data_IF_175833162855
#
_entry.id   IF_175833162855
#
_cell.length_a   1.000
_cell.length_b   1.000
_cell.length_c   1.000
_cell.angle_alpha   90.00
_cell.angle_beta   90.00
_cell.angle_gamma   90.00
#
_symmetry.space_group_name_H-M   'P 1'
#
loop_
_entity.id
_entity.type
_entity.pdbx_description
1 polymer ?
#
# COMPACT_ATOMS: atom_id res chain seq x y z
N UNK A 1 4.90 -6.32 -32.29
CA UNK A 1 4.95 -5.59 -30.84
C UNK A 1 3.89 -5.46 -30.39
N UNK A 2 3.02 -6.17 -29.36
CA UNK A 2 2.22 -5.70 -28.54
C UNK A 2 1.71 -4.72 -27.48
N UNK A 3 1.48 -3.95 -27.71
CA UNK A 3 0.90 -2.66 -26.84
C UNK A 3 -0.47 -2.59 -25.78
N UNK A 4 -0.41 -3.18 -24.88
CA UNK A 4 -1.16 -2.63 -23.98
C UNK A 4 -2.28 -1.75 -24.17
N UNK A 5 -1.54 -0.47 -24.16
CA UNK A 5 -2.06 0.74 -24.43
C UNK A 5 -2.70 0.93 -25.64
N UNK A 6 -2.72 0.35 -26.65
CA UNK A 6 -3.02 0.60 -27.89
C UNK A 6 -4.86 0.14 -27.81
N UNK A 7 -4.46 -1.48 -27.11
CA UNK A 7 -5.93 -2.07 -26.97
C UNK A 7 -7.06 -1.50 -25.85
N UNK A 8 -6.54 -1.07 -24.98
CA UNK A 8 -7.37 -0.33 -23.80
C UNK A 8 -8.41 0.51 -24.49
N UNK A 9 -9.91 0.74 -23.88
CA UNK A 9 -10.62 1.97 -24.30
C UNK A 9 -9.43 2.93 -23.92
N UNK A 10 -10.34 4.06 -24.45
CA UNK A 10 -10.09 5.52 -24.19
C UNK A 10 -10.84 6.56 -23.68
N UNK A 11 -10.86 7.30 -22.94
CA UNK A 11 -11.99 8.25 -22.60
C UNK A 11 -11.80 9.64 -24.05
N UNK A 12 -12.71 10.27 -23.69
CA UNK A 12 -13.02 12.05 -24.61
C UNK A 12 -11.38 12.63 -24.42
N UNK A 13 -10.63 12.50 -23.55
CA UNK A 13 -9.54 13.06 -23.71
C UNK A 13 -7.92 12.15 -24.56
N UNK A 14 -8.34 11.22 -25.04
CA UNK A 14 -7.76 9.89 -25.65
C UNK A 14 -6.79 9.15 -24.74
N UNK A 15 -6.83 9.02 -23.34
CA UNK A 15 -5.93 8.37 -22.59
C UNK A 15 -6.87 7.25 -22.32
N UNK A 16 -5.75 6.39 -22.23
CA UNK A 16 -6.44 4.93 -21.99
C UNK A 16 -6.73 4.75 -20.20
N UNK A 17 -8.08 3.73 -20.42
CA UNK A 17 -8.43 3.62 -19.29
C UNK A 17 -9.27 2.14 -19.05
N UNK A 18 -9.69 1.72 -17.73
CA UNK A 18 -9.82 0.26 -16.97
C UNK A 18 -11.11 0.34 -18.28
N UNK A 19 -11.13 -0.93 -18.80
CA UNK A 19 -12.39 -1.59 -19.09
C UNK A 19 -13.35 -2.16 -18.40
N UNK A 20 -13.54 -2.21 -16.64
CA UNK A 20 -14.69 -2.63 -16.27
C UNK A 20 -14.98 -1.68 -15.14
N UNK A 21 -14.23 -0.52 -15.24
CA UNK A 21 -14.92 0.94 -14.21
C UNK A 21 -14.07 2.32 -15.24
N UNK A 22 -13.92 2.36 -16.03
CA UNK A 22 -13.50 3.53 -16.93
C UNK A 22 -12.66 4.31 -16.18
N UNK A 23 -11.34 4.13 -15.32
CA UNK A 23 -10.94 4.53 -14.43
C UNK A 23 -9.63 4.70 -15.03
N UNK A 24 -8.53 5.80 -15.19
CA UNK A 24 -7.56 6.00 -15.71
C UNK A 24 -6.62 5.26 -15.20
N UNK A 25 -5.91 4.05 -16.04
CA UNK A 25 -4.94 3.18 -15.79
C UNK A 25 -3.20 4.35 -15.67
N UNK A 26 -2.69 3.59 -14.98
CA UNK A 26 -1.17 4.63 -14.47
C UNK A 26 0.25 3.21 -14.49
N UNK A 27 0.62 3.22 -14.80
CA UNK A 27 2.18 2.15 -14.77
C UNK A 27 3.00 2.95 -13.60
N UNK A 28 3.38 2.39 -12.88
CA UNK A 28 4.37 2.62 -11.47
C UNK A 28 5.59 2.73 -12.52
N UNK A 29 6.55 3.37 -11.68
CA UNK A 29 7.88 3.37 -12.36
C UNK A 29 8.41 2.13 -12.20
N UNK A 30 9.24 1.64 -13.06
CA UNK A 30 10.22 1.18 -12.70
C UNK A 30 9.35 -0.45 -13.13
N UNK A 31 8.06 -0.72 -13.47
CA UNK A 31 7.39 -1.98 -13.58
C UNK A 31 6.96 -1.83 -14.88
N UNK A 32 6.60 -2.73 -15.57
CA UNK A 32 6.05 -3.55 -17.26
C UNK A 32 4.60 -3.09 -17.27
N UNK A 33 3.85 -3.63 -16.22
CA UNK A 33 2.52 -3.34 -15.97
C UNK A 33 1.80 -2.28 -15.95
N UNK A 34 0.18 -2.18 -16.11
CA UNK A 34 -0.48 -1.14 -15.75
C UNK A 34 -1.42 -1.47 -14.87
N UNK A 35 -2.07 -0.85 -14.30
CA UNK A 35 -2.69 -1.23 -13.19
C UNK A 35 -4.26 0.16 -13.66
N UNK A 36 -5.04 -0.72 -12.54
CA UNK A 36 -6.62 0.21 -12.28
C UNK A 36 -6.16 0.70 -10.62
N UNK A 37 -6.19 2.42 -11.11
CA UNK A 37 -5.71 2.33 -9.25
C UNK A 37 -7.33 2.86 -8.55
N UNK A 38 -7.94 2.57 -8.79
CA UNK A 38 -9.87 2.74 -8.28
C UNK A 38 -9.95 0.72 -7.59
N UNK A 39 -10.03 1.01 -5.93
CA UNK A 39 -9.92 -0.38 -5.00
C UNK A 39 -11.64 -0.81 -5.36
N UNK A 40 -12.75 0.41 -5.73
CA UNK A 40 -13.82 -0.16 -5.57
C UNK A 40 -13.96 -0.87 -7.38
N UNK A 41 -13.12 -0.63 -8.10
CA UNK A 41 -13.42 -1.78 -9.43
C UNK A 41 -14.02 -2.72 -9.43
N UNK A 42 -15.44 -2.99 -9.88
CA UNK A 42 -15.75 -4.50 -9.96
C UNK A 42 -14.31 -6.25 -9.77
N UNK A 43 -13.81 -5.89 -10.95
CA UNK A 43 -12.81 -6.94 -11.27
C UNK A 43 -11.91 -6.47 -10.00
N UNK A 44 -11.49 -5.89 -9.32
CA UNK A 44 -10.44 -5.75 -8.34
C UNK A 44 -11.05 -6.03 -6.89
N UNK A 45 -12.78 -6.15 -6.64
CA UNK A 45 -13.34 -6.77 -5.75
C UNK A 45 -13.85 -8.26 -5.94
N UNK A 46 -14.00 -8.86 -7.28
CA UNK A 46 -13.86 -10.08 -7.43
C UNK A 46 -12.61 -10.60 -7.27
N UNK A 47 -11.55 -10.11 -7.77
CA UNK A 47 -10.30 -10.88 -7.60
C UNK A 47 -9.59 -10.21 -6.25
N UNK A 48 -10.05 -9.68 -5.05
CA UNK A 48 -10.12 -9.42 -3.93
C UNK A 48 -10.81 -10.71 -3.28
N UNK A 49 -11.69 -11.13 -3.59
CA UNK A 49 -12.71 -11.76 -2.66
C UNK A 49 -11.77 -13.67 -3.21
N UNK A 50 -11.76 -13.49 -4.28
CA UNK A 50 -10.77 -14.84 -4.69
C UNK A 50 -10.04 -15.11 -4.06
N UNK A 51 -8.73 -14.20 -4.19
CA UNK A 51 -7.60 -14.23 -3.57
C UNK A 51 -8.16 -14.81 -2.00
N UNK A 52 -8.65 -13.93 -1.46
CA UNK A 52 -9.19 -13.69 0.08
C UNK A 52 -9.52 -15.27 0.52
N UNK A 53 -10.22 -16.21 -0.19
CA UNK A 53 -11.02 -17.28 0.14
C UNK A 53 -9.66 -18.21 -0.37
N UNK A 54 -9.09 -17.89 -1.07
CA UNK A 54 -7.84 -19.22 -1.49
C UNK A 54 -6.96 -19.95 -0.36
N UNK A 55 -6.82 -21.39 -0.91
CA UNK A 55 -6.16 -21.79 -0.08
C UNK A 55 -4.72 -21.52 0.76
N UNK A 56 -3.87 -20.78 0.18
CA UNK A 56 -3.14 -19.83 0.82
C UNK A 56 -3.20 -18.83 1.38
N UNK A 57 -4.54 -18.52 1.11
CA UNK A 57 -5.00 -17.07 2.20
C UNK A 57 -6.29 -17.81 3.41
N UNK A 58 -7.42 -17.06 3.04
CA UNK A 58 -8.16 -17.55 4.35
C UNK A 58 -8.47 -18.78 4.25
N UNK A 59 -8.66 -20.03 3.47
CA UNK A 59 -8.57 -21.61 3.05
C UNK A 59 -10.53 -21.36 3.08
N UNK A 60 -11.51 -20.52 2.47
CA UNK A 60 -12.85 -20.77 2.38
C UNK A 60 -12.89 -21.67 1.52
N UNK A 61 -13.10 -23.08 1.78
CA UNK A 61 -13.68 -23.89 0.76
C UNK A 61 -14.78 -23.64 0.07
N UNK A 62 -15.24 -23.91 -0.95
CA UNK A 62 -17.06 -23.70 -1.67
C UNK A 62 -17.16 -22.55 -1.85
N UNK A 63 -16.09 -21.20 -1.81
CA UNK A 63 -16.10 -20.16 -2.82
C UNK A 63 -15.20 -20.13 -3.68
N UNK A 64 -15.36 -20.18 -5.15
CA UNK A 64 -14.53 -20.20 -5.79
C UNK A 64 -14.60 -18.75 -7.95
N UNK A 65 -14.00 -18.94 -8.48
CA UNK A 65 -14.27 -17.79 -9.70
C UNK A 65 -16.18 -17.50 -9.50
N UNK A 66 -16.87 -18.63 -10.10
CA UNK A 66 -18.54 -18.74 -10.48
C UNK A 66 -18.63 -18.18 -8.91
N UNK A 67 -18.88 -18.47 -8.03
CA UNK A 67 -19.69 -18.68 -6.79
C UNK A 67 -19.54 -16.84 -6.10
N UNK A 68 -17.91 -16.56 -6.51
CA UNK A 68 -17.99 -14.88 -6.00
C UNK A 68 -18.30 -14.25 -6.72
N UNK A 69 -18.55 -14.26 -8.01
CA UNK A 69 -19.23 -13.40 -9.62
C UNK A 69 -20.70 -13.97 -9.39
N UNK A 70 -21.22 -14.72 -8.92
CA UNK A 70 -22.61 -14.68 -8.19
C UNK A 70 -23.16 -14.15 -7.05
N UNK A 71 -22.14 -13.96 -6.32
CA UNK A 71 -21.99 -13.49 -4.82
C UNK A 71 -22.35 -12.08 -4.92
N UNK A 72 -21.41 -11.11 -5.31
CA UNK A 72 -21.37 -9.88 -6.32
C UNK A 72 -22.97 -9.48 -6.91
N UNK A 73 -23.08 -10.35 -8.28
CA UNK A 73 -23.63 -10.18 -9.19
C UNK A 73 -25.14 -10.09 -8.30
N UNK A 74 -25.85 -10.86 -6.97
CA UNK A 74 -26.67 -10.93 -6.24
C UNK A 74 -26.30 -9.84 -5.21
N UNK A 75 -25.74 -9.08 -4.73
CA UNK A 75 -25.37 -7.99 -3.79
C UNK A 75 -25.47 -8.71 -2.29
N UNK A 76 -25.10 -10.18 -2.87
CA UNK A 76 -24.82 -10.69 -1.00
C UNK A 76 -23.60 -10.32 -0.57
N UNK A 77 -22.63 -10.05 -1.55
CA UNK A 77 -21.22 -9.36 -0.92
C UNK A 77 -20.87 -8.07 -1.65
N UNK A 78 -19.97 -7.06 -0.99
CA UNK A 78 -19.36 -6.11 -2.20
C UNK A 78 -17.97 -6.58 -1.12
N UNK A 79 -17.40 -6.75 -0.36
CA UNK A 79 -16.20 -7.25 -0.31
C UNK A 79 -15.85 -8.52 0.49
N UNK A 80 -14.99 -8.48 0.96
CA UNK A 80 -14.53 -9.44 1.80
C UNK A 80 -15.15 -9.65 3.06
N UNK A 81 -15.21 -8.83 3.51
CA UNK A 81 -15.66 -8.87 5.27
C UNK A 81 -17.37 -9.20 5.16
N UNK A 82 -18.28 -9.01 4.36
CA UNK A 82 -19.35 -9.77 4.34
C UNK A 82 -19.33 -10.91 3.93
N UNK A 83 -18.26 -11.79 3.76
CA UNK A 83 -18.37 -12.89 4.24
C UNK A 83 -18.72 -13.95 5.23
N UNK A 84 -18.68 -13.03 6.28
CA UNK A 84 -18.65 -13.54 7.32
C UNK A 84 -20.21 -13.03 8.19
N UNK A 85 -20.62 -12.33 6.93
CA UNK A 85 -22.25 -12.21 7.19
C UNK A 85 -23.45 -13.10 6.62
N UNK A 86 -22.56 -13.95 5.55
CA UNK A 86 -23.17 -14.67 4.54
C UNK A 86 -24.34 -15.13 5.89
N UNK A 87 -24.03 -16.04 6.70
CA UNK A 87 -24.60 -16.58 7.58
C UNK A 87 -26.54 -16.41 7.87
N UNK A 88 -26.25 -15.11 7.94
CA UNK A 88 -27.80 -14.27 7.80
C UNK A 88 -28.50 -14.18 6.90
N UNK A 89 -27.82 -14.88 5.63
CA UNK A 89 -28.41 -14.78 4.30
C UNK A 89 -28.37 -15.76 3.77
N UNK A 90 -28.90 -17.16 4.52
CA UNK A 90 -28.42 -18.60 4.24
C UNK A 90 -29.76 -18.96 3.21
N UNK A 91 -31.34 -18.30 3.57
CA UNK A 91 -32.30 -18.65 2.59
C UNK A 91 -31.69 -18.26 1.01
N UNK A 92 -31.52 -17.16 1.26
CA UNK A 92 -30.83 -16.79 -0.09
C UNK A 92 -29.98 -17.45 -0.88
N UNK A 93 -28.57 -17.76 -0.03
CA UNK A 93 -27.88 -18.88 -0.98
C UNK A 93 -28.81 -20.49 -1.28
N UNK A 94 -29.49 -20.81 -0.67
CA UNK A 94 -30.40 -21.55 -1.07
C UNK A 94 -30.92 -21.60 -1.89
N UNK A 95 -31.16 -19.92 -2.23
CA UNK A 95 -31.90 -19.92 -3.96
C UNK A 95 -31.20 -19.59 -4.96
N UNK A 96 -29.55 -19.84 -4.68
CA UNK A 96 -28.90 -19.83 -5.87
C UNK A 96 -28.72 -21.00 -6.41
N UNK A 97 -28.73 -20.69 -8.08
CA UNK A 97 -28.64 -21.88 -8.76
C UNK A 97 -27.06 -22.84 -8.47
N UNK A 98 -27.63 -24.14 -8.47
CA UNK A 98 -26.63 -25.07 -8.13
C UNK A 98 -26.41 -25.22 -6.65
N UNK A 99 -26.95 -24.36 -5.94
CA UNK A 99 -26.62 -24.57 -4.53
C UNK A 99 -27.48 -25.67 -3.76
N UNK A 100 -27.27 -26.44 -3.01
CA UNK A 100 -27.36 -27.66 -2.25
C UNK A 100 -27.28 -27.18 -0.93
N UNK A 101 -27.82 -27.59 -0.18
CA UNK A 101 -28.16 -27.48 1.76
C UNK A 101 -26.73 -27.85 1.99
N UNK A 102 -26.23 -28.97 1.91
CA UNK A 102 -24.98 -29.48 1.96
C UNK A 102 -23.94 -28.32 1.47
N UNK A 103 -23.99 -27.81 0.10
CA UNK A 103 -22.65 -27.02 -0.09
C UNK A 103 -23.06 -25.54 0.83
N UNK A 104 -24.02 -24.93 0.96
CA UNK A 104 -24.06 -24.02 2.34
C UNK A 104 -23.62 -24.01 3.41
N UNK A 105 -24.38 -25.37 4.04
CA UNK A 105 -23.62 -25.78 4.85
C UNK A 105 -22.27 -25.66 5.01
N UNK A 106 -21.17 -26.32 4.60
CA UNK A 106 -20.55 -26.76 4.29
C UNK A 106 -19.34 -25.26 4.03
N UNK A 107 -19.87 -24.77 3.25
CA UNK A 107 -19.11 -23.35 2.59
C UNK A 107 -19.19 -22.30 3.90
N UNK A 108 -20.42 -22.13 4.94
CA UNK A 108 -20.82 -21.25 6.20
C UNK A 108 -19.61 -21.74 7.33
N UNK A 109 -19.80 -23.09 7.40
CA UNK A 109 -18.81 -23.83 8.15
C UNK A 109 -17.11 -23.47 7.86
N UNK A 110 -16.97 -23.35 6.55
CA UNK A 110 -15.43 -23.13 6.12
C UNK A 110 -15.08 -21.67 6.26
N UNK A 111 -16.16 -21.01 6.22
CA UNK A 111 -15.97 -19.13 6.44
C UNK A 111 -15.59 -19.31 7.85
N UNK A 112 -16.28 -19.61 9.25
CA UNK A 112 -16.42 -19.59 10.41
C UNK A 112 -14.95 -20.60 10.94
N UNK A 113 -14.42 -21.37 10.21
CA UNK A 113 -13.07 -22.08 10.58
C UNK A 113 -12.05 -20.71 9.94
N UNK A 114 -12.28 -19.90 9.10
CA UNK A 114 -11.26 -19.28 8.87
C UNK A 114 -11.22 -17.92 9.68
N UNK A 115 -11.97 -17.65 10.72
CA UNK A 115 -11.49 -16.84 11.46
C UNK A 115 -10.05 -17.06 12.28
N UNK A 116 -10.08 -18.19 12.61
CA UNK A 116 -9.04 -19.03 13.27
C UNK A 116 -7.57 -18.99 12.34
N UNK A 117 -7.34 -18.57 11.26
CA UNK A 117 -6.34 -18.45 10.57
C UNK A 117 -5.05 -18.04 11.36
N UNK A 118 -3.41 -17.47 11.42
CA UNK A 118 -2.69 -17.08 11.66
C UNK A 118 -2.93 -15.57 10.78
N UNK A 119 -2.21 -15.00 11.85
CA UNK A 119 -2.01 -13.39 11.04
C UNK A 119 -0.95 -13.26 9.82
N UNK A 120 -0.28 -13.88 9.54
CA UNK A 120 0.40 -14.08 8.09
C UNK A 120 -0.47 -14.02 7.27
N UNK A 121 -1.45 -15.02 7.29
CA UNK A 121 -2.41 -15.60 6.43
C UNK A 121 -3.33 -14.75 5.97
N UNK A 122 -4.00 -13.75 7.03
CA UNK A 122 -5.04 -12.46 7.09
C UNK A 122 -4.10 -11.19 6.34
N UNK A 123 -2.80 -10.97 6.83
CA UNK A 123 -1.93 -10.28 5.72
C UNK A 123 -1.68 -10.87 4.46
N UNK A 124 -1.71 -11.53 3.99
CA UNK A 124 -1.83 -12.19 2.36
C UNK A 124 -2.96 -12.00 2.06
N UNK A 125 -4.09 -12.19 2.48
CA UNK A 125 -5.05 -12.72 2.10
C UNK A 125 -6.17 -10.87 1.57
N UNK A 126 -5.43 -10.21 2.50
CA UNK A 126 -5.72 -8.92 2.47
C UNK A 126 -5.28 -8.20 0.41
N UNK A 127 -4.30 -9.12 0.25
CA UNK A 127 -4.49 -8.39 -1.24
C UNK A 127 -3.27 -7.50 -1.62
N UNK A 128 -2.35 -7.22 -0.52
CA UNK A 128 -1.92 -6.02 -1.01
C UNK A 128 -0.22 -6.22 -1.70
N UNK A 129 -0.35 -5.43 -2.53
CA UNK A 129 0.65 -5.48 -3.76
C UNK A 129 2.26 -5.49 -3.55
N UNK A 130 2.83 -6.18 -3.86
CA UNK A 130 4.27 -6.98 -3.68
C UNK A 130 4.34 -7.93 -2.31
N UNK A 131 3.39 -7.99 -1.53
CA UNK A 131 3.23 -8.94 -0.45
C UNK A 131 3.00 -10.56 -0.95
N UNK A 132 3.85 -11.41 -0.88
CA UNK A 132 3.77 -12.64 -0.74
C UNK A 132 3.57 -13.27 0.40
N UNK A 133 2.79 -14.45 0.36
CA UNK A 133 3.09 -15.28 1.56
C UNK A 133 4.45 -15.72 2.77
N UNK A 134 5.44 -15.53 2.00
CA UNK A 134 6.97 -14.92 2.71
C UNK A 134 7.06 -13.88 3.52
N UNK A 135 6.28 -12.86 2.73
CA UNK A 135 6.50 -11.73 2.88
C UNK A 135 5.85 -11.22 4.17
N UNK A 136 4.06 -12.08 4.22
CA UNK A 136 3.42 -12.20 5.49
C UNK A 136 3.96 -12.40 6.51
N UNK A 137 4.50 -13.82 6.34
CA UNK A 137 4.82 -14.98 7.31
C UNK A 137 5.99 -13.57 8.38
N UNK A 138 6.76 -12.87 7.56
CA UNK A 138 7.93 -12.05 8.02
C UNK A 138 6.99 -10.92 8.39
N UNK A 139 5.97 -10.32 8.00
CA UNK A 139 5.39 -9.44 8.88
C UNK A 139 4.35 -9.82 9.92
N UNK A 140 4.05 -11.11 10.11
CA UNK A 140 3.42 -11.49 11.48
C UNK A 140 4.83 -11.71 12.25
N UNK A 141 5.85 -12.09 11.93
CA UNK A 141 6.67 -12.16 13.15
C UNK A 141 6.77 -10.54 13.59
N UNK A 142 6.79 -9.61 13.14
CA UNK A 142 7.29 -8.32 13.89
C UNK A 142 6.01 -7.41 14.36
N UNK A 143 5.16 -7.31 13.75
CA UNK A 143 3.43 -7.56 13.98
C UNK A 143 2.48 -8.14 14.85
N UNK A 144 1.80 -7.94 15.81
CA UNK A 144 0.79 -9.26 16.09
C UNK A 144 -0.23 -8.73 16.15
N UNK A 145 -0.68 -8.07 15.56
CA UNK A 145 -2.29 -7.74 14.61
C UNK A 145 -2.25 -6.37 13.66
N UNK A 146 -2.94 -6.77 12.87
CA UNK A 146 -3.03 -5.53 11.34
C UNK A 146 -3.39 -4.04 12.31
N UNK A 147 -4.00 -4.17 13.56
CA UNK A 147 -4.20 -2.91 14.22
C UNK A 147 -2.53 -2.61 14.44
N UNK A 148 -1.60 -2.78 14.72
CA UNK A 148 -0.46 -2.80 14.79
C UNK A 148 0.25 -2.03 13.31
N UNK A 149 0.25 -3.12 12.73
CA UNK A 149 0.51 -2.92 10.93
C UNK A 149 0.38 -1.55 10.35
N UNK A 150 -1.27 -1.25 11.27
CA UNK A 150 -2.02 -0.19 10.59
C UNK A 150 -1.63 0.93 10.90
N UNK A 151 -1.13 1.10 12.58
CA UNK A 151 -0.30 2.28 13.15
C UNK A 151 0.74 2.21 13.14
N UNK A 152 1.75 1.07 12.58
CA UNK A 152 3.03 1.64 12.41
C UNK A 152 3.03 2.62 10.82
N UNK A 153 2.36 2.22 10.19
CA UNK A 153 2.45 2.98 9.07
C UNK A 153 2.11 3.89 8.78
N UNK A 154 0.82 4.39 9.55
CA UNK A 154 1.11 5.64 9.95
C UNK A 154 1.65 6.44 10.58
N UNK A 155 2.72 6.25 11.22
CA UNK A 155 4.13 6.54 11.79
C UNK A 155 4.89 6.88 11.14
N UNK A 156 5.48 5.94 10.26
CA UNK A 156 6.18 6.08 8.96
C UNK A 156 5.71 7.30 8.27
N UNK A 157 4.58 7.21 7.82
CA UNK A 157 4.12 8.40 6.99
C UNK A 157 4.42 9.65 7.52
N UNK A 158 3.82 9.89 9.02
CA UNK A 158 4.36 10.96 9.79
C UNK A 158 6.22 11.17 9.66
N UNK A 159 6.97 10.65 9.95
CA UNK A 159 8.25 10.62 10.04
C UNK A 159 8.89 10.86 8.27
N UNK A 160 8.58 10.12 7.58
CA UNK A 160 8.52 10.94 6.09
C UNK A 160 8.54 11.85 5.50
N UNK A 161 7.03 12.68 5.72
CA UNK A 161 7.24 13.85 6.00
C UNK A 161 7.86 14.66 6.53
N UNK A 162 8.43 14.47 7.80
CA UNK A 162 8.77 15.79 8.71
C UNK A 162 10.07 15.12 7.95
N UNK A 163 11.20 14.06 7.24
CA UNK A 163 12.22 14.50 6.59
C UNK A 163 12.12 14.83 5.20
N UNK A 164 11.49 14.95 4.57
CA UNK A 164 11.07 15.92 3.14
C UNK A 164 11.40 17.17 3.43
N UNK A 165 10.24 17.56 4.80
CA UNK A 165 10.36 18.92 5.47
C UNK A 165 12.08 19.80 5.34
N UNK A 166 12.52 18.38 6.54
CA UNK A 166 13.63 18.59 7.01
C UNK A 166 14.49 19.04 5.40
N UNK A 167 14.92 17.85 4.99
CA UNK A 167 15.88 17.76 3.48
C UNK A 167 15.20 18.89 2.59
N UNK A 168 13.78 19.18 2.10
CA UNK A 168 13.77 20.63 1.45
C UNK A 168 13.88 21.47 2.35
N UNK A 169 13.95 21.87 3.89
CA UNK A 169 14.55 23.12 4.67
C UNK A 169 16.17 23.30 4.47
N UNK A 170 17.08 21.76 4.62
CA UNK A 170 18.24 21.76 4.78
C UNK A 170 18.73 21.76 2.55
N UNK A 171 17.69 21.79 1.74
CA UNK A 171 18.35 21.80 0.43
C UNK A 171 17.86 23.85 0.14
N UNK A 172 17.16 24.39 0.75
CA UNK A 172 16.84 25.73 0.67
C UNK A 172 18.20 26.19 1.69
N UNK A 173 18.38 26.24 2.79
CA UNK A 173 19.42 26.52 3.30
C UNK A 173 21.07 26.56 2.78
N UNK A 174 21.06 25.25 2.07
CA UNK A 174 22.07 25.07 1.07
C UNK A 174 22.22 25.95 -0.07
N UNK A 175 20.90 26.66 -0.69
CA UNK A 175 20.77 27.25 -1.74
C UNK A 175 21.37 28.33 -1.03
N UNK A 176 20.82 29.12 -0.60
CA UNK A 176 21.14 30.66 0.58
C UNK A 176 22.48 30.89 0.78
N UNK A 177 23.02 29.59 1.32
CA UNK A 177 24.28 29.40 1.65
C UNK A 177 25.34 29.52 0.23
N UNK A 178 24.64 28.87 -0.45
CA UNK A 178 25.66 29.45 -2.05
C UNK A 178 25.10 30.63 -2.59
N UNK A 179 23.86 30.86 -2.40
CA UNK A 179 23.43 32.39 -3.06
C UNK A 179 24.39 33.41 -2.12
N UNK A 180 24.31 33.27 -1.05
CA UNK A 180 25.08 34.31 -0.10
C UNK A 180 26.78 33.95 -0.14
N UNK A 181 27.39 32.92 -0.71
CA UNK A 181 28.94 32.82 -1.35
C UNK A 181 28.70 33.39 -2.71
N UNK A 182 28.12 33.38 -2.85
CA UNK A 182 28.34 33.69 -4.57
C UNK A 182 28.19 35.52 -4.66
N UNK A 183 27.41 35.96 -4.38
CA UNK A 183 27.13 37.40 -3.56
C UNK A 183 28.68 37.95 -2.73
N UNK A 184 29.06 37.19 -1.86
CA UNK A 184 30.82 37.47 -1.26
C UNK A 184 31.69 37.18 -2.62
N UNK A 185 31.29 36.49 -3.29
CA UNK A 185 32.52 36.05 -4.26
C UNK A 185 32.46 37.26 -5.59
N UNK A 186 30.99 37.81 -5.74
CA UNK A 186 30.76 38.97 -6.47
C UNK A 186 31.32 40.13 -5.51
N UNK A 187 31.28 40.28 -4.41
CA UNK A 187 31.84 41.68 -3.72
C UNK A 187 33.62 41.35 -3.27
N UNK A 188 33.80 40.19 -3.21
CA UNK A 188 35.36 39.60 -2.93
C UNK A 188 36.01 39.81 -4.39
N UNK A 189 35.22 40.04 -5.90
CA UNK A 189 36.09 40.08 -7.06
C UNK A 189 35.90 41.70 -6.76
N UNK A 190 34.94 42.77 -6.49
CA UNK A 190 35.18 43.95 -6.29
C UNK A 190 36.06 44.25 -4.94
N UNK A 191 36.79 43.68 -4.25
CA UNK A 191 37.45 43.91 -3.52
C UNK A 191 38.52 43.33 -3.28
N UNK A 192 39.22 42.54 -4.57
CA UNK A 192 40.44 41.96 -4.81
C UNK A 192 41.56 42.57 -5.39
N UNK A 193 40.51 43.76 -5.84
CA UNK A 193 41.60 44.86 -6.24
C UNK A 193 41.91 46.04 -4.33
N UNK A 194 41.72 45.35 -3.59
CA UNK A 194 42.35 45.92 -2.60
C UNK A 194 42.22 44.68 -1.23
N UNK A 195 43.33 44.25 -1.15
CA UNK A 195 44.32 43.66 -0.54
C UNK A 195 44.37 42.28 0.07
N UNK A 196 45.08 41.78 0.12
CA UNK A 196 45.81 40.08 0.83
C UNK A 196 45.29 40.13 2.44
N UNK A 197 45.16 39.30 3.06
CA UNK A 197 46.03 38.61 3.88
C UNK A 197 44.87 37.79 5.11
N UNK A 198 45.34 36.69 5.12
CA UNK A 198 45.48 35.71 6.03
C UNK A 198 44.36 34.60 6.76
N UNK A 199 44.25 33.28 7.18
CA UNK A 199 43.62 32.27 7.17
C UNK A 199 43.17 32.61 8.71
N UNK A 200 42.08 31.72 8.95
CA UNK A 200 41.77 30.91 10.54
C UNK A 200 40.54 30.49 10.55
N UNK A 201 39.97 29.50 11.27
CA UNK A 201 39.27 29.55 12.00
C UNK A 201 37.65 28.90 11.98
N UNK A 202 37.06 28.46 11.91
CA UNK A 202 35.81 27.68 12.82
C UNK A 202 35.07 26.41 12.51
N UNK A 203 35.50 24.94 12.99
CA UNK A 203 34.77 23.78 13.06
C UNK A 203 34.16 23.56 14.60
N UNK A 204 32.62 23.40 14.32
CA UNK A 204 31.97 23.44 15.77
C UNK A 204 30.65 22.67 15.45
N UNK A 205 29.86 21.89 15.85
CA UNK A 205 29.69 21.08 16.50
C UNK A 205 28.50 20.12 16.12
N UNK A 206 28.60 19.00 16.01
CA UNK A 206 27.56 18.10 15.69
C UNK A 206 26.63 17.69 16.69
N UNK A 207 25.57 18.04 16.85
CA UNK A 207 24.26 18.02 18.13
C UNK A 207 24.06 16.21 18.03
N UNK A 208 24.91 15.64 18.54
CA UNK A 208 24.57 14.04 18.66
C UNK A 208 23.30 14.13 20.02
N UNK A 209 22.62 15.16 20.02
CA UNK A 209 21.16 14.70 20.64
C UNK A 209 19.89 15.08 19.82
N UNK A 210 19.96 15.16 18.79
CA UNK A 210 19.19 15.06 17.58
C UNK A 210 19.15 13.67 17.34
N UNK A 211 19.99 12.96 17.27
CA UNK A 211 20.11 11.62 17.14
C UNK A 211 19.08 10.50 18.22
N UNK A 212 18.67 11.00 19.43
CA UNK A 212 17.89 10.12 20.49
C UNK A 212 16.50 10.30 20.22
N UNK A 213 15.89 10.87 18.89
CA UNK A 213 14.29 11.44 18.74
C UNK A 213 13.96 10.24 17.75
N UNK A 214 14.66 9.19 17.31
CA UNK A 214 14.29 8.43 15.65
C UNK A 214 13.74 7.40 16.56
N UNK A 215 13.67 6.77 17.41
CA UNK A 215 13.28 5.66 18.48
C UNK A 215 12.21 4.87 17.75
N UNK A 216 11.44 5.14 16.72
CA UNK A 216 10.05 4.74 15.88
C UNK A 216 10.45 4.43 14.31
N UNK A 217 11.72 4.87 13.83
CA UNK A 217 12.20 4.77 12.72
C UNK A 217 12.27 3.55 12.11
N UNK A 218 12.60 2.33 13.05
CA UNK A 218 13.47 1.19 12.41
C UNK A 218 12.77 0.07 12.76
N UNK A 219 11.33 -0.40 12.76
CA UNK A 219 10.44 -0.84 12.34
C UNK A 219 10.06 -1.70 11.04
N UNK A 220 10.00 -0.60 10.24
CA UNK A 220 9.76 -1.41 8.95
C UNK A 220 10.56 -1.48 8.08
N UNK A 221 11.64 -1.01 8.16
CA UNK A 221 12.73 -0.66 7.18
C UNK A 221 14.02 -1.62 7.71
N UNK A 222 14.11 -1.81 8.88
CA UNK A 222 15.06 -3.00 9.41
C UNK A 222 14.31 -4.07 9.32
N UNK A 223 13.27 -4.72 8.98
CA UNK A 223 13.10 -5.69 8.37
C UNK A 223 13.88 -6.05 6.72
N UNK A 224 15.01 -6.74 6.78
CA UNK A 224 15.53 -7.07 5.80
C UNK A 224 15.11 -7.14 4.80
N UNK A 225 14.02 -7.61 4.74
CA UNK A 225 13.32 -7.96 3.44
C UNK A 225 11.97 -6.96 2.72
N UNK A 226 11.99 -5.84 3.49
CA UNK A 226 10.77 -5.02 3.15
C UNK A 226 11.39 -4.30 2.77
N UNK A 227 12.08 -3.88 1.54
CA UNK A 227 12.32 -2.70 0.63
C UNK A 227 11.60 -1.66 0.32
N UNK A 228 11.47 -0.73 -0.01
CA UNK A 228 10.81 0.57 0.20
C UNK A 228 9.97 0.27 -1.18
N UNK A 229 9.61 -0.48 -1.97
CA UNK A 229 8.80 -0.60 -2.56
C UNK A 229 7.29 -1.66 -1.66
N UNK A 230 8.03 -2.56 -1.03
CA UNK A 230 6.60 -3.07 -0.63
C UNK A 230 6.17 -2.16 0.53
N UNK A 231 7.33 -1.42 1.21
CA UNK A 231 6.56 -0.35 2.39
C UNK A 231 5.44 0.76 1.45
N UNK A 232 5.71 1.04 0.37
CA UNK A 232 5.13 2.16 -0.32
C UNK A 232 3.68 1.55 -0.72
N UNK A 233 3.63 -0.17 -0.77
CA UNK A 233 2.75 -0.70 -1.37
C UNK A 233 1.32 -0.54 0.03
N UNK A 234 2.05 -1.77 0.72
CA UNK A 234 1.39 -1.08 2.45
C UNK A 234 1.00 0.05 2.88
N UNK A 235 1.25 1.13 2.13
CA UNK A 235 1.07 2.50 3.08
C UNK A 235 0.13 3.07 1.58
N UNK A 236 0.14 2.58 0.59
CA UNK A 236 -1.22 3.07 -0.66
C UNK A 236 -2.37 1.98 -0.10
N UNK A 237 -2.35 0.79 0.35
CA UNK A 237 -3.14 0.42 0.96
C UNK A 237 -4.19 0.52 1.99
N UNK A 238 -3.49 1.08 3.32
CA UNK A 238 -3.94 1.33 4.38
C UNK A 238 -4.36 2.98 4.10
N UNK A 239 -3.85 3.43 3.24
CA UNK A 239 -4.47 4.82 2.81
C UNK A 239 -5.94 5.21 2.02
N UNK A 240 -6.32 3.93 1.66
CA UNK A 240 -8.01 3.61 0.66
C UNK A 240 -8.62 3.48 2.14
N UNK A 241 -9.70 4.11 1.93
CA UNK A 241 -10.88 3.97 2.91
C UNK A 241 -11.83 2.81 2.95
N UNK A 242 -11.87 2.09 1.60
CA UNK A 242 -12.66 1.05 1.32
C UNK A 242 -11.33 -0.24 2.15
N UNK A 243 -10.46 -0.06 2.11
CA UNK A 243 -9.63 -1.12 2.41
C UNK A 243 -9.83 -1.16 4.19
N UNK A 244 -9.75 -0.12 4.47
CA UNK A 244 -9.60 0.07 6.18
C UNK A 244 -11.19 -0.40 6.98
N UNK A 245 -12.12 -0.45 5.77
CA UNK A 245 -13.37 -1.15 6.20
C UNK A 245 -13.57 -2.74 6.19
N UNK A 246 -12.93 -3.61 5.62
CA UNK A 246 -12.71 -4.83 5.28
C UNK A 246 -12.03 -5.12 7.01
N UNK A 247 -11.20 -4.13 7.16
CA UNK A 247 -10.24 -4.20 8.89
C UNK A 247 -11.10 -4.49 9.82
N UNK A 248 -11.81 -3.11 9.73
CA UNK A 248 -12.68 -3.12 11.20
C UNK A 248 -14.04 -3.94 11.19
#
# INVERSE_FOLDING_TARGET
EFSLLKKLPKNDKRQPVCPECESKVFKPAGEVMYYCPNTACPAQRQQSLEHFVSRGAMDIRGIGESLSATLFEKGLVKDVADLYYLKDKKEQLLSLEKMAKKSVDNMLDAIEKSKARPLARVIFALGIRHIGGETAEILAGEFHSIDELEKATREWLKAKATRDKLKAKAARDKLKAKAARDKLKAKAAREELKALATEDKLKAKATREKLKALATEDKLMSIPTIGPKIADSIIAFFRQEENKRIIQ
#
